data_IF_449439763864
#
_entry.id   IF_449439763864
#
_cell.length_a   1.000
_cell.length_b   1.000
_cell.length_c   1.000
_cell.angle_alpha   90.00
_cell.angle_beta   90.00
_cell.angle_gamma   90.00
#
_symmetry.space_group_name_H-M   'P 1'
#
loop_
_entity.id
_entity.type
_entity.pdbx_description
1 polymer ?
#
# COMPACT_ATOMS: atom_id res chain seq x y z
N UNK A 1 -24.58 15.23 3.20
CA UNK A 1 -24.04 14.52 3.63
C UNK A 1 -22.40 14.75 2.75
N UNK A 2 -21.92 15.03 3.88
CA UNK A 2 -20.20 14.88 2.69
C UNK A 2 -19.76 13.50 2.68
N UNK A 3 -19.21 13.43 1.84
CA UNK A 3 -18.85 11.80 0.93
C UNK A 3 -17.31 11.36 1.92
N UNK A 4 -17.70 10.52 2.68
CA UNK A 4 -16.61 9.65 3.04
C UNK A 4 -15.39 9.04 1.92
N UNK A 5 -14.18 10.01 1.94
CA UNK A 5 -13.42 9.17 1.22
C UNK A 5 -12.24 8.41 1.80
N UNK A 6 -11.43 7.13 0.85
CA UNK A 6 -10.38 6.62 1.42
C UNK A 6 -9.23 6.75 1.01
N UNK A 7 -8.20 6.88 1.58
CA UNK A 7 -6.70 6.38 0.86
C UNK A 7 -5.73 5.21 1.47
N UNK A 8 -5.64 4.24 1.08
CA UNK A 8 -4.46 3.71 1.11
C UNK A 8 -3.18 3.62 0.52
N UNK A 9 -2.35 4.06 1.57
CA UNK A 9 -1.23 4.63 1.31
C UNK A 9 0.02 2.81 1.35
N UNK A 10 0.62 2.64 0.48
CA UNK A 10 1.62 1.06 0.31
C UNK A 10 2.90 1.69 0.49
N UNK A 11 3.56 1.82 1.40
CA UNK A 11 5.29 2.01 1.69
C UNK A 11 5.61 1.11 0.95
N UNK A 12 6.88 1.92 0.30
CA UNK A 12 8.10 1.59 -0.48
C UNK A 12 9.06 -0.05 0.21
N UNK A 13 10.13 -0.45 -0.24
CA UNK A 13 10.48 -1.97 0.20
C UNK A 13 11.69 -1.26 1.36
N UNK A 14 11.35 -2.46 2.41
CA UNK A 14 11.87 -1.89 3.65
C UNK A 14 11.49 -0.84 5.06
N UNK A 15 10.46 -0.32 4.63
CA UNK A 15 9.98 1.45 5.06
C UNK A 15 8.64 0.32 5.98
N UNK A 16 7.90 1.24 6.24
CA UNK A 16 6.33 0.91 7.14
C UNK A 16 5.30 1.95 7.23
N UNK A 17 4.36 1.56 7.54
CA UNK A 17 3.23 2.11 7.60
C UNK A 17 3.36 3.38 8.38
N UNK A 18 3.52 3.06 9.59
CA UNK A 18 3.65 4.33 10.75
C UNK A 18 4.90 5.37 10.11
N UNK A 19 6.24 5.32 9.41
CA UNK A 19 6.79 6.05 8.87
C UNK A 19 6.09 6.68 8.18
N UNK A 20 5.41 6.34 6.97
CA UNK A 20 4.50 7.32 6.09
C UNK A 20 3.22 7.90 6.52
N UNK A 21 2.71 7.64 7.31
CA UNK A 21 1.97 8.42 7.73
C UNK A 21 1.83 10.32 8.28
N UNK A 22 3.52 10.96 8.44
CA UNK A 22 3.13 12.18 8.33
C UNK A 22 2.87 12.89 6.93
N UNK A 23 2.85 11.67 5.91
CA UNK A 23 2.03 12.51 4.56
C UNK A 23 1.42 12.73 4.30
N UNK A 24 0.02 12.51 5.10
CA UNK A 24 -1.06 12.66 5.46
C UNK A 24 -1.48 14.37 5.64
N UNK A 25 -0.30 14.69 6.20
CA UNK A 25 -0.30 16.48 7.02
C UNK A 25 0.14 17.45 5.77
N UNK A 26 -0.22 16.16 4.50
CA UNK A 26 0.89 17.54 3.46
C UNK A 26 -0.54 17.65 2.37
N UNK A 27 -1.62 17.08 2.56
CA UNK A 27 -2.97 16.95 2.17
C UNK A 27 -3.61 17.99 2.91
N UNK A 28 -3.59 19.02 2.76
CA UNK A 28 -4.21 20.43 3.85
C UNK A 28 -5.93 20.56 2.92
N UNK A 29 -5.53 20.39 1.89
CA UNK A 29 -7.22 21.30 1.10
C UNK A 29 -8.59 20.20 1.77
N UNK A 30 -9.30 21.32 1.82
CA UNK A 30 -10.65 20.92 2.36
C UNK A 30 -11.08 19.72 2.11
N UNK A 31 -11.10 19.25 0.79
CA UNK A 31 -11.40 17.81 0.45
C UNK A 31 -11.04 16.86 1.08
N UNK A 32 -10.00 16.84 1.45
CA UNK A 32 -9.26 15.50 2.79
C UNK A 32 -9.94 15.82 3.59
N UNK A 33 -10.53 16.58 4.41
CA UNK A 33 -11.05 16.89 5.87
C UNK A 33 -11.53 15.89 6.25
N UNK A 34 -12.50 15.12 5.29
CA UNK A 34 -13.07 13.95 5.61
C UNK A 34 -12.29 12.42 5.05
N UNK A 35 -11.36 12.37 4.98
CA UNK A 35 -9.92 11.37 4.30
C UNK A 35 -10.29 10.68 5.33
N UNK A 36 -10.70 9.24 5.20
CA UNK A 36 -9.80 8.19 6.51
C UNK A 36 -8.91 7.70 5.50
N UNK A 37 -7.54 7.38 6.21
CA UNK A 37 -6.17 6.98 5.58
C UNK A 37 -5.91 5.74 6.50
N UNK A 38 -5.36 5.09 6.02
CA UNK A 38 -4.48 3.60 6.33
C UNK A 38 -3.16 3.78 5.43
N UNK A 39 -2.05 3.76 6.18
CA UNK A 39 -0.95 3.09 6.41
C UNK A 39 -0.92 2.08 6.96
N UNK A 40 -0.95 0.58 6.09
CA UNK A 40 -0.29 -0.64 6.57
C UNK A 40 1.02 -0.47 6.03
N UNK A 41 1.74 -1.43 7.34
CA UNK A 41 3.04 -2.41 6.84
C UNK A 41 2.91 -3.40 6.59
N UNK A 42 3.85 -3.99 5.58
CA UNK A 42 4.18 -4.97 4.49
C UNK A 42 4.69 -6.37 5.76
N UNK A 43 4.50 -7.33 5.32
CA UNK A 43 4.86 -8.43 5.80
C UNK A 43 6.62 -8.61 6.13
N UNK A 44 7.40 -9.14 7.32
CA UNK A 44 8.23 -9.23 7.02
C UNK A 44 8.76 -10.35 5.94
N UNK A 45 9.05 -10.51 5.32
CA UNK A 45 9.52 -11.63 4.60
C UNK A 45 11.21 -11.43 3.41
N UNK A 46 11.80 -12.57 3.48
CA UNK A 46 12.91 -12.71 2.75
C UNK A 46 12.93 -11.97 1.43
N UNK A 47 14.03 -10.97 0.96
CA UNK A 47 13.90 -10.49 -0.43
C UNK A 47 15.04 -10.59 -1.20
N UNK A 48 14.65 -11.18 -2.52
CA UNK A 48 15.69 -11.78 -3.26
C UNK A 48 16.78 -10.84 -3.87
N UNK A 49 16.17 -9.17 -4.39
CA UNK A 49 17.01 -8.65 -4.32
C UNK A 49 18.22 -8.09 -3.63
N UNK A 50 18.18 -8.17 -2.17
CA UNK A 50 18.66 -7.55 -0.95
C UNK A 50 19.57 -9.33 -0.47
N UNK A 51 19.70 -10.49 -1.15
CA UNK A 51 20.54 -11.54 -1.07
C UNK A 51 19.74 -12.05 0.16
N UNK A 52 18.64 -12.14 0.17
CA UNK A 52 17.38 -13.25 1.08
C UNK A 52 17.57 -12.04 2.52
N UNK A 53 17.79 -11.11 2.42
CA UNK A 53 17.47 -10.34 3.75
C UNK A 53 16.24 -10.32 4.01
N UNK A 54 15.79 -9.96 5.26
CA UNK A 54 14.45 -9.93 6.41
C UNK A 54 14.09 -8.73 6.15
N UNK A 55 13.72 -8.05 5.29
CA UNK A 55 12.56 -6.98 5.48
C UNK A 55 10.99 -6.10 5.45
N UNK A 56 10.27 -5.71 5.85
CA UNK A 56 9.06 -5.45 5.23
C UNK A 56 9.21 -5.42 3.73
N UNK A 57 8.18 -6.14 2.85
CA UNK A 57 8.17 -6.16 1.58
C UNK A 57 6.74 -7.01 1.36
N UNK A 58 6.20 -6.35 0.31
CA UNK A 58 4.45 -6.25 -0.10
C UNK A 58 4.51 -8.26 -0.77
N UNK A 59 5.74 -8.14 -1.25
CA UNK A 59 6.24 -8.91 -2.56
C UNK A 59 7.72 -9.37 -2.77
N UNK A 60 8.25 -10.58 -3.11
CA UNK A 60 9.44 -10.92 -3.62
C UNK A 60 10.10 -10.01 -5.09
N UNK A 61 10.91 -8.76 -4.15
CA UNK A 61 11.55 -8.12 -5.38
C UNK A 61 12.81 -8.70 -6.22
N UNK A 62 13.00 -9.59 -7.24
CA UNK A 62 14.22 -10.47 -7.55
C UNK A 62 15.52 -9.43 -7.86
N UNK A 63 15.13 -8.36 -8.76
CA UNK A 63 16.06 -7.28 -9.05
C UNK A 63 16.15 -5.93 -8.81
N UNK A 64 16.69 -5.10 -8.77
CA UNK A 64 17.16 -3.51 -8.98
C UNK A 64 18.25 -3.49 -9.34
N UNK A 65 18.29 -2.25 -10.66
CA UNK A 65 16.95 -1.47 -10.72
C UNK A 65 16.13 -2.42 -11.42
N UNK A 66 14.71 -1.77 -11.34
CA UNK A 66 13.66 -3.10 -11.99
C UNK A 66 13.11 -2.12 -13.36
N UNK A 67 13.23 -3.01 -14.31
CA UNK A 67 13.01 -2.88 -15.41
C UNK A 67 12.02 -3.47 -15.92
N UNK A 68 11.35 -3.30 -17.38
CA UNK A 68 10.30 -3.79 -18.05
C UNK A 68 10.42 -5.11 -18.04
N UNK A 69 11.87 -5.85 -18.21
CA UNK A 69 11.97 -6.99 -18.63
C UNK A 69 12.64 -8.01 -17.28
N UNK A 70 12.25 -7.20 -15.87
CA UNK A 70 13.02 -7.95 -14.42
C UNK A 70 11.63 -9.31 -14.49
N UNK A 71 12.43 -9.93 -13.84
CA UNK A 71 11.55 -11.57 -13.53
C UNK A 71 10.90 -10.75 -12.56
N UNK A 72 9.28 -10.72 -12.37
CA UNK A 72 8.22 -10.87 -11.47
C UNK A 72 8.00 -11.83 -10.49
N UNK A 73 7.89 -12.02 -9.15
CA UNK A 73 7.48 -13.34 -8.54
C UNK A 73 5.69 -13.04 -8.28
N UNK A 74 4.96 -13.58 -9.91
CA UNK A 74 3.63 -13.15 -9.93
C UNK A 74 2.54 -13.75 -8.85
N UNK A 75 3.12 -15.26 -8.04
CA UNK A 75 2.44 -15.64 -7.00
C UNK A 75 2.69 -14.54 -5.34
N UNK A 76 3.83 -14.35 -4.99
CA UNK A 76 3.80 -13.15 -4.23
C UNK A 76 3.10 -11.96 -4.25
N UNK A 77 2.96 -11.81 -5.66
CA UNK A 77 2.80 -10.33 -6.26
C UNK A 77 0.93 -10.50 -5.87
N UNK A 78 0.25 -11.59 -6.47
CA UNK A 78 -1.30 -11.93 -6.27
C UNK A 78 -1.13 -11.98 -4.49
N UNK A 79 -0.58 -12.70 -3.65
CA UNK A 79 -1.02 -12.67 -2.94
C UNK A 79 -0.69 -11.15 -2.15
N UNK A 80 0.15 -10.24 -2.36
CA UNK A 80 -0.09 -9.21 -1.45
C UNK A 80 -1.45 -8.46 -1.85
N UNK A 81 -1.94 -8.41 -3.35
CA UNK A 81 -3.14 -7.83 -4.35
C UNK A 81 -4.06 -8.52 -3.39
N UNK A 82 -4.17 -9.40 -3.09
CA UNK A 82 -5.01 -10.05 -2.37
C UNK A 82 -5.29 -9.53 -0.80
N UNK A 83 -4.42 -9.41 -0.32
CA UNK A 83 -4.10 -8.55 1.23
C UNK A 83 -4.15 -7.31 1.17
N UNK A 84 -3.99 -6.43 -0.41
CA UNK A 84 -4.56 -5.24 -0.46
C UNK A 84 -5.95 -4.73 -0.63
N UNK A 85 -6.64 -5.79 -1.09
CA UNK A 85 -8.39 -6.28 -2.08
C UNK A 85 -8.78 -6.56 -0.65
N UNK A 86 -8.06 -7.17 0.52
CA UNK A 86 -9.29 -7.23 1.63
C UNK A 86 -9.29 -6.18 2.54
N UNK A 87 -8.38 -5.16 2.68
CA UNK A 87 -8.18 -3.91 3.18
C UNK A 87 -9.31 -2.90 2.63
N UNK A 88 -9.34 -2.78 1.44
CA UNK A 88 -10.08 -2.39 0.49
C UNK A 88 -11.73 -2.75 0.50
N UNK A 89 -11.99 -4.07 0.38
CA UNK A 89 -13.33 -4.54 1.03
C UNK A 89 -13.41 -4.61 2.15
N UNK A 90 -13.21 -3.75 3.62
CA UNK A 90 -13.48 -3.92 4.50
C UNK A 90 -13.83 -2.17 5.40
N UNK A 91 -13.46 -1.09 3.72
CA UNK A 91 -13.89 0.24 3.73
C UNK A 91 -15.26 0.37 2.68
N UNK A 92 -15.42 -0.97 1.77
CA UNK A 92 -16.15 -0.87 1.23
C UNK A 92 -18.09 -1.28 1.95
N UNK A 93 -17.53 -2.50 2.70
CA UNK A 93 -17.92 -2.81 3.73
C UNK A 93 -18.47 -1.83 4.43
N UNK A 94 -17.96 -1.04 5.15
CA UNK A 94 -18.09 -0.17 6.20
C UNK A 94 -18.79 1.05 5.27
N UNK A 95 -19.31 1.29 4.05
CA UNK A 95 -20.11 2.33 3.86
C UNK A 95 -19.27 3.28 2.45
N UNK A 96 -17.74 2.95 2.33
CA UNK A 96 -17.06 4.44 1.49
C UNK A 96 -17.42 3.65 0.04
N UNK A 97 -18.32 4.50 -0.70
CA UNK A 97 -18.22 4.69 -2.20
C UNK A 97 -16.76 4.91 -3.16
N UNK A 98 -16.96 3.44 -3.78
CA UNK A 98 -16.11 3.14 -4.33
C UNK A 98 -15.51 3.71 -4.98
N UNK A 99 -16.04 5.10 -5.56
CA UNK A 99 -15.02 6.41 -6.43
C UNK A 99 -14.59 6.88 -5.61
N UNK A 100 -14.50 6.73 -4.27
CA UNK A 100 -13.88 7.51 -3.36
C UNK A 100 -12.96 7.22 -2.42
N UNK A 101 -12.29 5.75 -3.24
CA UNK A 101 -11.01 4.83 -2.83
C UNK A 101 -10.21 5.26 -3.48
N UNK A 102 -8.46 5.61 -2.95
CA UNK A 102 -7.55 5.73 -3.75
C UNK A 102 -6.59 5.04 -3.01
N UNK A 103 -6.08 4.44 -3.65
CA UNK A 103 -4.38 3.31 -3.53
C UNK A 103 -3.24 4.36 -4.34
N UNK A 104 -2.13 4.71 -3.12
CA UNK A 104 -1.27 5.03 -3.75
C UNK A 104 -0.02 4.62 -3.13
N UNK A 105 0.96 4.56 -3.96
CA UNK A 105 2.28 3.72 -3.91
C UNK A 105 3.42 4.77 -3.16
N UNK A 106 3.80 4.62 -2.05
CA UNK A 106 5.20 5.80 -1.85
C UNK A 106 6.01 5.51 -2.63
#
# INVERSE_FOLDING_TARGET
MASRSFILWLHGLGDSGPANEPIRSLFTSAQFANTRWSFPSAPSQPVTCNYGAVMPSWFDIREIPVTANSPVDESSLLEAVQNVHSMIDKELAAGVDPKNVCVDLG
#
